data_IF_309838734776
#
_entry.id   IF_309838734776
#
_cell.length_a   1.000
_cell.length_b   1.000
_cell.length_c   1.000
_cell.angle_alpha   90.00
_cell.angle_beta   90.00
_cell.angle_gamma   90.00
#
_symmetry.space_group_name_H-M   'P 1'
#
loop_
_entity.id
_entity.type
_entity.pdbx_description
1 polymer ?
#
# COMPACT_ATOMS: atom_id res chain seq x y z
N UNK A 1 14.55 -0.12 -13.60
CA UNK A 1 14.20 0.83 -12.67
C UNK A 1 13.78 -0.38 -12.12
N UNK A 2 12.56 -1.14 -12.40
CA UNK A 2 11.55 -2.44 -11.57
C UNK A 2 12.72 -3.60 -11.07
N UNK A 3 13.69 -3.64 -11.28
CA UNK A 3 14.94 -4.77 -10.80
C UNK A 3 15.12 -3.99 -9.60
N UNK A 4 14.86 -3.05 -9.07
CA UNK A 4 15.62 -2.39 -7.88
C UNK A 4 14.45 -2.50 -6.58
N UNK A 5 14.32 -2.67 -5.72
CA UNK A 5 13.54 -3.04 -4.42
C UNK A 5 13.02 -1.69 -4.33
N UNK A 6 11.56 -1.61 -4.26
CA UNK A 6 10.68 -0.62 -3.63
C UNK A 6 10.44 0.14 -4.60
N UNK A 7 11.05 -0.26 -5.80
CA UNK A 7 10.37 0.24 -7.30
C UNK A 7 9.34 -0.31 -7.92
N UNK A 8 8.04 0.04 -8.08
CA UNK A 8 6.99 -0.33 -8.53
C UNK A 8 6.07 0.47 -10.02
N UNK A 9 5.26 0.03 -10.49
CA UNK A 9 4.94 0.52 -12.05
C UNK A 9 4.58 2.52 -11.90
N UNK A 10 3.88 2.37 -10.85
CA UNK A 10 3.99 3.52 -10.54
C UNK A 10 5.50 4.65 -10.30
N UNK A 11 6.16 4.63 -9.72
CA UNK A 11 7.68 5.04 -9.23
C UNK A 11 8.40 4.99 -10.47
N UNK A 12 8.33 3.64 -11.37
CA UNK A 12 9.48 3.52 -12.24
C UNK A 12 9.01 4.83 -13.00
N UNK A 13 7.78 4.43 -13.87
CA UNK A 13 6.81 5.47 -14.73
C UNK A 13 7.10 7.18 -13.88
N UNK A 14 7.08 7.42 -12.72
CA UNK A 14 7.16 8.69 -12.52
C UNK A 14 8.75 8.97 -13.02
N UNK A 15 9.58 8.46 -12.23
CA UNK A 15 11.41 8.62 -12.55
C UNK A 15 11.27 9.00 -13.97
N UNK A 16 10.80 8.04 -14.88
CA UNK A 16 10.98 8.21 -16.15
C UNK A 16 10.21 8.95 -17.18
N UNK A 17 9.49 9.28 -16.65
CA UNK A 17 8.71 10.85 -17.21
C UNK A 17 9.40 11.91 -16.75
N UNK A 18 9.76 12.13 -15.25
CA UNK A 18 9.99 13.48 -14.77
C UNK A 18 11.32 13.75 -14.93
N UNK A 19 11.91 12.57 -14.46
CA UNK A 19 13.60 13.06 -14.48
C UNK A 19 14.31 12.91 -15.78
N UNK A 20 13.75 11.94 -16.49
CA UNK A 20 14.38 11.61 -17.42
C UNK A 20 13.71 11.68 -19.08
N UNK A 21 12.51 12.50 -18.61
CA UNK A 21 11.62 12.98 -19.75
C UNK A 21 10.96 12.24 -21.01
N UNK A 22 11.08 10.49 -20.19
CA UNK A 22 10.68 9.66 -21.23
C UNK A 22 8.49 10.01 -21.36
N UNK A 23 8.24 9.36 -22.38
CA UNK A 23 7.16 9.07 -22.75
C UNK A 23 5.62 8.29 -21.55
N UNK A 24 6.37 8.21 -20.64
CA UNK A 24 5.22 7.70 -19.73
C UNK A 24 4.62 8.37 -18.97
N UNK A 25 2.88 8.27 -18.45
CA UNK A 25 2.05 8.68 -17.61
C UNK A 25 2.19 8.03 -16.35
N UNK A 26 2.64 8.30 -14.78
CA UNK A 26 2.19 7.39 -13.76
C UNK A 26 1.03 7.50 -13.19
N UNK A 27 0.59 6.32 -13.15
CA UNK A 27 -0.83 5.77 -12.86
C UNK A 27 -0.92 6.09 -11.20
N UNK A 28 -1.23 7.48 -10.73
CA UNK A 28 -1.30 7.83 -9.38
C UNK A 28 -2.69 7.70 -9.20
N UNK A 29 -3.49 7.58 -7.63
CA UNK A 29 -4.31 7.94 -7.12
C UNK A 29 -5.58 9.28 -7.86
N UNK A 30 -4.72 10.31 -8.63
CA UNK A 30 -5.30 11.42 -8.43
C UNK A 30 -5.20 11.41 -10.18
N UNK A 31 -4.29 10.86 -11.23
CA UNK A 31 -4.20 10.72 -12.31
C UNK A 31 -5.54 9.61 -12.66
N UNK A 32 -5.59 8.74 -12.13
CA UNK A 32 -6.87 7.37 -12.24
C UNK A 32 -7.82 8.40 -12.11
N UNK A 33 -8.35 9.32 -10.96
CA UNK A 33 -9.52 9.94 -10.79
C UNK A 33 -10.04 10.86 -12.11
N UNK A 34 -8.86 11.58 -12.61
CA UNK A 34 -8.89 11.93 -13.88
C UNK A 34 -9.50 11.23 -14.85
N UNK A 35 -8.61 9.98 -14.87
CA UNK A 35 -9.08 9.24 -16.23
C UNK A 35 -10.31 8.76 -16.01
N UNK A 36 -10.82 8.42 -14.66
CA UNK A 36 -12.11 7.99 -14.42
C UNK A 36 -13.14 8.71 -14.85
N UNK A 37 -12.88 10.42 -14.40
CA UNK A 37 -14.24 11.01 -14.70
C UNK A 37 -13.87 11.53 -16.45
N UNK A 38 -13.09 11.99 -16.64
CA UNK A 38 -12.81 12.31 -18.12
C UNK A 38 -13.29 11.44 -19.00
N UNK A 39 -13.28 10.00 -19.09
CA UNK A 39 -13.69 9.09 -19.78
C UNK A 39 -14.95 8.61 -19.20
N UNK A 40 -15.56 9.11 -18.36
CA UNK A 40 -16.55 8.69 -17.73
C UNK A 40 -16.79 7.11 -17.00
N UNK A 41 -16.04 6.22 -16.84
CA UNK A 41 -15.44 4.45 -16.21
C UNK A 41 -16.55 4.25 -14.99
N UNK A 42 -17.67 4.05 -15.18
CA UNK A 42 -18.16 3.79 -14.48
C UNK A 42 -18.29 1.94 -14.06
N UNK A 43 -18.30 1.38 -14.93
CA UNK A 43 -18.32 -0.35 -14.51
C UNK A 43 -16.83 -0.78 -13.95
N UNK A 44 -17.03 -2.01 -13.05
CA UNK A 44 -16.03 -2.16 -12.14
C UNK A 44 -14.89 -3.04 -13.36
N UNK A 45 -15.33 -3.12 -14.38
CA UNK A 45 -14.56 -3.50 -15.36
C UNK A 45 -13.31 -2.59 -16.18
N UNK A 46 -13.59 -1.38 -16.18
CA UNK A 46 -13.44 -0.36 -16.62
C UNK A 46 -12.33 0.83 -15.91
N UNK A 47 -12.71 0.59 -14.59
CA UNK A 47 -11.69 0.74 -13.20
C UNK A 47 -10.57 -0.73 -12.43
N UNK A 48 -10.59 -1.45 -13.68
CA UNK A 48 -9.48 -2.27 -13.41
C UNK A 48 -8.31 -1.72 -13.64
N UNK A 49 -7.08 -2.40 -12.72
CA UNK A 49 -5.41 -1.10 -12.87
C UNK A 49 -4.98 -1.43 -14.93
N UNK A 50 -5.46 -2.69 -15.20
CA UNK A 50 -5.01 -2.88 -16.52
C UNK A 50 -5.49 -1.73 -17.48
N UNK A 51 -7.12 -1.78 -17.23
CA UNK A 51 -8.36 -0.96 -18.03
C UNK A 51 -7.77 0.26 -18.08
N UNK A 52 -7.31 1.02 -16.87
CA UNK A 52 -6.59 2.31 -16.63
C UNK A 52 -5.36 2.69 -17.35
N UNK A 53 -4.28 1.16 -17.31
CA UNK A 53 -3.23 1.24 -18.14
C UNK A 53 -3.49 1.51 -19.73
N UNK A 54 -4.43 0.71 -19.93
CA UNK A 54 -4.49 0.90 -21.59
C UNK A 54 -5.17 2.45 -22.21
N UNK A 55 -5.86 3.04 -21.05
CA UNK A 55 -6.46 4.46 -20.96
C UNK A 55 -5.69 5.66 -20.71
N UNK A 56 -4.71 5.33 -20.03
CA UNK A 56 -3.44 6.32 -19.85
C UNK A 56 -3.02 7.05 -20.97
N UNK A 57 -2.85 5.87 -22.13
CA UNK A 57 -2.30 5.99 -23.21
C UNK A 57 -2.95 7.02 -24.47
N UNK A 58 -4.46 7.05 -24.10
CA UNK A 58 -5.65 7.65 -25.07
C UNK A 58 -5.24 9.29 -24.19
N UNK A 59 -4.57 9.36 -23.05
CA UNK A 59 -4.15 11.19 -23.03
C UNK A 59 -2.84 11.26 -23.77
N UNK A 60 -2.91 10.81 -24.95
CA UNK A 60 -1.70 11.19 -25.64
C UNK A 60 0.22 11.26 -24.88
N UNK A 61 0.88 11.21 -25.71
CA UNK A 61 2.49 11.86 -25.46
C UNK A 61 2.77 13.53 -25.59
N UNK A 62 3.88 13.98 -24.86
CA UNK A 62 4.57 14.76 -25.41
C UNK A 62 6.06 14.68 -25.51
N UNK A 63 6.28 15.29 -26.17
CA UNK A 63 7.83 15.77 -25.95
C UNK A 63 8.70 17.04 -24.56
N UNK A 64 7.88 17.24 -23.92
CA UNK A 64 7.37 17.60 -22.38
C UNK A 64 6.98 16.89 -21.70
N UNK A 65 7.32 15.68 -21.59
CA UNK A 65 6.70 14.57 -20.93
C UNK A 65 6.62 14.63 -19.34
N UNK A 66 8.26 15.44 -18.94
CA UNK A 66 8.36 15.56 -17.13
C UNK A 66 6.72 16.66 -17.00
N UNK A 67 6.96 17.83 -17.61
CA UNK A 67 5.84 18.50 -17.09
C UNK A 67 4.56 18.65 -17.50
N UNK A 68 4.55 17.29 -18.54
CA UNK A 68 2.80 17.05 -18.65
C UNK A 68 2.69 16.07 -17.62
N UNK A 69 3.46 15.10 -17.10
CA UNK A 69 3.20 14.35 -16.08
C UNK A 69 2.59 15.04 -15.04
N UNK A 70 3.43 15.82 -14.58
CA UNK A 70 3.30 16.78 -13.35
C UNK A 70 2.32 17.46 -13.26
N UNK A 71 1.71 18.30 -14.50
CA UNK A 71 0.50 19.01 -14.81
C UNK A 71 -0.55 17.91 -14.80
N UNK A 72 -0.95 16.58 -15.16
CA UNK A 72 -1.76 15.79 -14.72
C UNK A 72 -1.77 14.94 -13.23
N UNK A 73 -0.57 15.25 -12.38
CA UNK A 73 -0.54 14.90 -11.13
C UNK A 73 -1.35 16.10 -10.31
N UNK A 74 -0.74 17.54 -10.55
CA UNK A 74 -1.07 18.97 -10.46
C UNK A 74 -2.96 19.13 -10.71
N UNK A 75 -3.70 18.89 -11.76
CA UNK A 75 -4.80 18.95 -12.19
C UNK A 75 -5.53 17.83 -11.31
N UNK A 76 -5.39 16.44 -10.92
CA UNK A 76 -5.70 15.95 -10.31
C UNK A 76 -5.84 16.34 -8.40
N UNK A 77 -4.55 16.88 -8.20
CA UNK A 77 -4.84 17.28 -6.78
C UNK A 77 -5.28 18.73 -6.70
N UNK A 78 -5.15 19.50 -7.45
CA UNK A 78 -5.92 21.16 -6.87
C UNK A 78 -7.20 20.86 -8.02
N UNK A 79 -7.16 20.89 -9.02
CA UNK A 79 -8.67 21.08 -9.78
C UNK A 79 -9.79 20.12 -9.41
N UNK A 80 -9.20 18.90 -10.24
CA UNK A 80 -10.07 17.51 -10.23
C UNK A 80 -10.23 16.75 -8.90
N UNK A 81 -10.90 17.72 -7.46
CA UNK A 81 -10.48 16.93 -6.47
C UNK A 81 -11.07 16.16 -6.37
N UNK A 82 -11.33 15.07 -5.23
CA UNK A 82 -12.12 14.27 -4.55
C UNK A 82 -13.88 14.48 -4.58
N UNK A 83 -13.19 15.49 -3.56
CA UNK A 83 -14.91 16.28 -3.37
C UNK A 83 -15.33 17.27 -4.14
N UNK A 84 -15.60 18.33 -4.91
CA UNK A 84 -16.38 19.38 -4.98
C UNK A 84 -14.88 19.97 -6.11
N UNK A 85 -14.92 19.06 -7.02
CA UNK A 85 -13.91 19.34 -8.07
C UNK A 85 -14.47 21.19 -9.04
N UNK A 86 -13.00 21.53 -9.00
CA UNK A 86 -13.44 23.13 -9.31
C UNK A 86 -13.26 22.93 -11.18
N UNK A 87 -14.56 22.78 -11.60
CA UNK A 87 -14.20 22.34 -13.36
C UNK A 87 -14.32 23.53 -13.72
N UNK A 88 -14.51 24.61 -13.21
CA UNK A 88 -14.36 25.87 -14.00
C UNK A 88 -12.98 26.44 -14.23
N UNK A 89 -12.16 25.72 -13.98
CA UNK A 89 -10.77 26.22 -13.76
C UNK A 89 -10.05 24.78 -14.28
N UNK A 90 -10.75 23.40 -15.31
CA UNK A 90 -10.05 22.82 -16.10
C UNK A 90 -9.96 22.96 -16.79
N UNK A 91 -8.73 22.63 -17.85
CA UNK A 91 -8.76 22.67 -18.96
C UNK A 91 -9.18 21.62 -19.88
N UNK A 92 -9.36 20.63 -19.39
CA UNK A 92 -10.03 19.74 -20.09
C UNK A 92 -11.84 19.08 -19.78
N UNK A 93 -12.95 20.52 -19.27
CA UNK A 93 -13.58 20.72 -19.35
C UNK A 93 -14.67 20.67 -20.54
N UNK A 94 -14.52 21.02 -21.32
CA UNK A 94 -14.94 20.50 -22.87
C UNK A 94 -15.21 19.25 -23.32
N UNK A 95 -14.38 18.51 -23.04
CA UNK A 95 -14.36 16.73 -23.23
C UNK A 95 -14.65 15.99 -22.13
N UNK A 96 -14.68 16.64 -20.70
CA UNK A 96 -15.01 15.58 -19.95
C UNK A 96 -15.80 15.23 -19.50
N UNK A 97 -16.54 13.67 -19.88
CA UNK A 97 -17.98 13.27 -19.96
C UNK A 97 -18.37 13.14 -18.91
N UNK A 98 -17.52 13.23 -17.55
CA UNK A 98 -17.94 13.12 -16.18
C UNK A 98 -19.17 14.72 -16.16
N UNK A 99 -18.23 15.66 -16.63
CA UNK A 99 -19.25 17.20 -16.48
C UNK A 99 -20.20 17.31 -17.49
N UNK A 100 -19.80 16.76 -18.52
CA UNK A 100 -21.29 17.38 -19.67
C UNK A 100 -22.21 16.18 -18.87
N UNK A 101 -22.33 15.55 -18.35
CA UNK A 101 -23.42 13.88 -17.75
C UNK A 101 -23.61 14.74 -16.10
N UNK A 102 -22.73 15.71 -15.57
CA UNK A 102 -22.61 16.30 -14.44
C UNK A 102 -22.87 14.96 -13.50
N UNK A 103 -21.94 14.07 -13.37
CA UNK A 103 -22.05 12.92 -12.68
C UNK A 103 -20.65 12.79 -12.48
N UNK A 104 -20.05 12.89 -11.27
CA UNK A 104 -18.47 13.04 -10.61
C UNK A 104 -18.08 11.85 -9.69
N UNK A 105 -19.62 11.53 -9.56
CA UNK A 105 -19.23 9.94 -8.45
C UNK A 105 -18.50 9.00 -8.72
N UNK A 106 -17.26 8.65 -8.05
CA UNK A 106 -16.31 7.50 -8.36
C UNK A 106 -17.03 5.90 -8.29
N UNK A 107 -17.15 5.13 -9.02
CA UNK A 107 -17.05 3.67 -8.73
C UNK A 107 -15.77 3.43 -8.19
N UNK A 108 -16.08 2.52 -6.99
CA UNK A 108 -15.11 2.12 -6.38
C UNK A 108 -15.16 0.27 -6.15
N UNK A 109 -14.04 -0.11 -6.31
CA UNK A 109 -13.76 -1.46 -6.54
C UNK A 109 -13.76 -2.03 -4.70
N UNK A 110 -15.39 -2.91 -4.92
CA UNK A 110 -15.14 -2.62 -3.05
C UNK A 110 -13.81 -3.55 -2.76
N UNK A 111 -12.96 -3.47 -1.88
CA UNK A 111 -11.58 -4.70 -1.48
C UNK A 111 -12.22 -5.34 -0.75
N UNK A 112 -12.32 -6.51 -0.58
CA UNK A 112 -12.80 -7.79 0.12
C UNK A 112 -11.62 -7.53 1.05
N UNK A 113 -11.51 -7.52 2.25
CA UNK A 113 -10.93 -8.24 3.48
C UNK A 113 -10.94 -9.09 3.77
N UNK A 114 -9.47 -9.46 3.60
CA UNK A 114 -8.87 -10.85 3.68
C UNK A 114 -8.64 -11.43 5.86
N UNK A 115 -9.35 -11.97 6.10
CA UNK A 115 -9.04 -12.29 7.53
C UNK A 115 -7.95 -13.37 7.74
N UNK A 116 -6.71 -13.71 8.26
CA UNK A 116 -5.86 -14.01 8.28
C UNK A 116 -5.32 -14.58 9.79
N UNK A 117 -5.25 -15.64 10.26
CA UNK A 117 -5.14 -15.97 11.35
C UNK A 117 -3.43 -16.29 11.75
N UNK A 118 -2.38 -15.71 12.76
CA UNK A 118 -1.17 -16.13 13.20
C UNK A 118 -1.25 -16.56 14.71
N UNK A 119 -0.25 -17.31 14.87
CA UNK A 119 0.52 -17.81 16.14
C UNK A 119 2.23 -16.74 15.90
N UNK A 120 1.92 -15.84 16.69
CA UNK A 120 3.20 -15.08 16.84
C UNK A 120 4.09 -15.87 18.55
N UNK A 121 5.36 -15.87 18.12
CA UNK A 121 5.84 -16.38 19.01
C UNK A 121 6.87 -15.31 19.69
N UNK A 122 6.95 -15.26 20.80
CA UNK A 122 7.43 -14.31 22.08
C UNK A 122 8.56 -15.26 22.72
N UNK A 123 9.83 -14.69 22.05
CA UNK A 123 10.85 -15.54 22.78
C UNK A 123 12.43 -14.35 23.44
N UNK A 124 12.05 -14.15 24.60
CA UNK A 124 12.86 -13.18 25.36
C UNK A 124 14.38 -13.72 26.19
N UNK A 125 15.21 -13.64 26.03
CA UNK A 125 16.37 -13.71 26.46
C UNK A 125 17.22 -12.65 27.03
N UNK A 126 17.98 -12.35 28.37
CA UNK A 126 18.82 -11.46 28.91
C UNK A 126 18.13 -10.08 28.35
N UNK A 127 16.95 -9.71 28.71
CA UNK A 127 16.46 -8.33 28.57
C UNK A 127 16.13 -8.34 27.07
N UNK A 128 16.07 -9.19 25.58
CA UNK A 128 16.10 -8.48 24.56
C UNK A 128 14.95 -10.17 23.82
N UNK A 129 14.41 -9.73 22.89
CA UNK A 129 12.91 -10.38 22.32
C UNK A 129 14.01 -10.14 21.02
N UNK A 130 13.66 -11.97 20.79
CA UNK A 130 14.53 -12.35 19.34
C UNK A 130 13.20 -11.83 18.16
N UNK A 131 13.72 -11.25 17.82
CA UNK A 131 13.14 -10.79 16.03
C UNK A 131 13.60 -11.26 14.73
N UNK A 132 13.34 -11.78 13.34
CA UNK A 132 13.27 -12.56 12.26
C UNK A 132 13.50 -11.36 11.20
N UNK A 133 14.01 -11.31 9.88
CA UNK A 133 13.56 -10.63 9.13
C UNK A 133 12.96 -11.47 8.03
N UNK A 134 11.64 -10.65 8.17
CA UNK A 134 10.68 -11.28 7.15
C UNK A 134 11.03 -12.27 5.58
N UNK A 135 11.20 -13.51 5.52
CA UNK A 135 11.12 -13.77 3.98
C UNK A 135 10.13 -14.81 3.18
N UNK A 136 9.25 -14.98 4.48
CA UNK A 136 8.23 -16.15 4.51
C UNK A 136 6.89 -15.45 3.88
N UNK A 137 6.57 -14.10 4.44
CA UNK A 137 5.38 -13.55 4.07
C UNK A 137 5.53 -12.44 2.62
N UNK A 138 4.01 -12.55 1.82
CA UNK A 138 4.49 -11.16 0.89
C UNK A 138 4.36 -9.54 1.29
N UNK A 139 3.97 -9.32 2.57
CA UNK A 139 3.56 -8.24 3.44
C UNK A 139 4.47 -8.30 4.42
N UNK A 140 5.55 -6.89 4.31
CA UNK A 140 6.04 -7.00 5.37
C UNK A 140 7.57 -7.64 5.01
N UNK A 141 7.97 -7.68 3.27
CA UNK A 141 8.82 -8.73 2.98
C UNK A 141 10.03 -7.54 3.53
N UNK A 142 11.39 -8.11 4.20
CA UNK A 142 12.12 -7.45 4.34
C UNK A 142 12.24 -7.27 5.44
N UNK A 143 11.35 -6.98 6.31
CA UNK A 143 11.37 -6.04 7.28
C UNK A 143 11.23 -6.89 8.84
N UNK A 144 11.60 -6.77 9.88
CA UNK A 144 12.00 -7.50 10.86
C UNK A 144 11.06 -7.23 11.70
N UNK A 145 10.30 -8.94 11.80
CA UNK A 145 9.21 -9.14 12.48
C UNK A 145 9.35 -10.05 13.74
N UNK A 146 8.37 -10.28 14.20
CA UNK A 146 8.58 -11.19 15.74
C UNK A 146 8.35 -12.47 14.45
N UNK A 147 8.98 -13.93 15.36
CA UNK A 147 8.95 -14.82 14.17
C UNK A 147 7.05 -15.05 14.68
N UNK A 148 6.69 -16.20 13.25
CA UNK A 148 4.83 -16.30 13.71
C UNK A 148 4.63 -17.06 12.37
N UNK A 149 3.97 -18.18 12.57
CA UNK A 149 3.19 -18.82 11.86
C UNK A 149 1.46 -18.36 11.23
N UNK A 150 1.32 -18.90 9.82
CA UNK A 150 0.10 -18.70 9.64
C UNK A 150 -0.88 -19.97 10.03
N UNK A 151 -2.07 -19.80 10.53
CA UNK A 151 -2.79 -20.95 11.07
C UNK A 151 -4.44 -20.83 10.44
N UNK A 152 -5.47 -21.52 10.89
CA UNK A 152 -6.77 -21.74 10.57
C UNK A 152 -7.04 -21.12 11.64
N UNK A 153 -8.87 -20.39 11.33
CA UNK A 153 -9.23 -20.04 12.49
C UNK A 153 -10.02 -21.19 12.90
N UNK A 154 -9.88 -21.09 14.25
CA UNK A 154 -10.66 -22.55 15.50
C UNK A 154 -11.03 -22.33 16.26
N UNK A 155 -12.10 -23.01 17.12
CA UNK A 155 -12.91 -22.63 18.52
C UNK A 155 -11.61 -22.64 19.66
N UNK A 156 -10.45 -23.23 19.61
CA UNK A 156 -9.06 -22.73 20.48
C UNK A 156 -8.51 -22.05 20.23
N UNK A 157 -8.48 -21.31 18.81
CA UNK A 157 -7.30 -19.88 18.74
C UNK A 157 -7.83 -18.86 19.84
N UNK A 158 -7.37 -18.34 20.60
CA UNK A 158 -7.78 -17.58 21.39
C UNK A 158 -6.75 -16.03 20.58
N UNK A 159 -7.66 -15.07 20.57
CA UNK A 159 -6.93 -13.82 20.14
C UNK A 159 -6.57 -12.80 21.03
N UNK A 160 -5.06 -12.51 21.01
CA UNK A 160 -5.00 -11.21 22.01
C UNK A 160 -5.02 -10.28 21.04
N UNK A 161 -4.48 -9.76 19.92
CA UNK A 161 -4.77 -8.61 19.27
C UNK A 161 -5.30 -8.91 17.66
N UNK A 162 -5.28 -8.11 17.19
CA UNK A 162 -5.69 -7.56 15.70
C UNK A 162 -5.16 -6.13 15.11
N UNK A 163 -4.46 -6.86 14.07
CA UNK A 163 -3.52 -5.56 13.19
C UNK A 163 -4.17 -5.48 11.97
N UNK A 164 -4.52 -4.09 11.07
CA UNK A 164 -4.89 -4.02 9.99
C UNK A 164 -3.43 -3.74 9.35
N UNK A 165 -3.29 -4.97 8.10
CA UNK A 165 -2.40 -3.98 7.02
C UNK A 165 -3.02 -4.16 5.37
N UNK A 166 -3.31 -2.69 4.74
CA UNK A 166 -3.83 -2.60 3.90
C UNK A 166 -5.23 -3.52 3.99
N UNK A 167 -6.13 -4.30 3.16
CA UNK A 167 -7.05 -5.43 2.97
C UNK A 167 -7.31 -6.26 3.53
N UNK A 168 -6.12 -6.59 4.83
CA UNK A 168 -6.20 -8.35 5.72
C UNK A 168 -5.83 -7.84 7.26
N UNK A 169 -7.02 -8.03 7.82
CA UNK A 169 -6.81 -8.18 9.10
C UNK A 169 -6.19 -9.03 9.69
N UNK A 170 -5.34 -9.53 10.42
CA UNK A 170 -4.63 -10.11 10.84
C UNK A 170 -4.91 -10.49 12.36
N UNK A 171 -5.63 -11.43 12.86
CA UNK A 171 -5.78 -12.01 13.90
C UNK A 171 -4.60 -12.79 14.65
N UNK A 172 -4.31 -11.88 16.08
CA UNK A 172 -3.09 -12.69 16.44
C UNK A 172 -2.96 -13.38 17.78
N UNK A 173 -2.68 -14.39 18.09
CA UNK A 173 -2.33 -15.47 18.99
C UNK A 173 -0.78 -14.83 19.62
N UNK A 174 -0.48 -14.43 20.95
CA UNK A 174 0.67 -14.77 21.64
C UNK A 174 0.90 -16.01 22.28
N UNK A 175 2.04 -16.86 21.74
CA UNK A 175 2.58 -17.76 22.40
C UNK A 175 4.24 -17.13 22.90
N UNK A 176 4.00 -17.48 24.31
CA UNK A 176 5.35 -17.05 24.99
C UNK A 176 6.49 -18.83 24.82
N UNK A 177 7.70 -18.63 24.63
CA UNK A 177 8.73 -19.59 23.90
C UNK A 177 8.38 -19.76 22.99
N UNK A 178 9.79 -20.88 22.16
CA UNK A 178 10.01 -21.27 21.90
C UNK A 178 9.13 -22.14 20.68
N UNK A 179 8.52 -21.51 19.81
CA UNK A 179 7.32 -22.61 18.68
C UNK A 179 8.22 -22.15 17.41
N UNK A 180 8.94 -21.37 16.76
CA UNK A 180 9.52 -21.51 15.67
C UNK A 180 11.16 -21.78 15.44
N UNK A 181 11.37 -22.80 14.48
CA UNK A 181 12.58 -23.85 14.55
C UNK A 181 13.11 -23.03 13.82
N UNK A 182 13.49 -22.18 12.88
CA UNK A 182 14.36 -21.37 12.32
C UNK A 182 14.75 -19.77 12.30
N UNK A 183 15.85 -20.28 13.09
CA UNK A 183 16.73 -19.15 13.70
C UNK A 183 18.12 -18.85 12.96
N UNK A 184 17.87 -18.96 11.57
CA UNK A 184 19.08 -18.57 10.63
C UNK A 184 18.94 -17.08 10.34
N UNK A 185 17.88 -16.50 10.70
CA UNK A 185 17.90 -14.64 10.41
C UNK A 185 17.51 -13.62 11.86
N UNK A 186 17.87 -14.64 12.81
CA UNK A 186 17.44 -14.43 14.26
C UNK A 186 18.54 -12.81 14.78
N UNK A 187 17.24 -12.15 15.26
CA UNK A 187 18.08 -10.59 15.65
C UNK A 187 17.43 -10.34 17.14
N UNK A 188 18.25 -10.24 18.16
CA UNK A 188 18.26 -10.23 19.34
C UNK A 188 17.65 -8.57 19.35
N UNK A 189 16.67 -8.01 19.62
CA UNK A 189 16.46 -6.54 19.96
C UNK A 189 16.19 -6.08 21.06
N UNK A 190 16.55 -5.10 21.84
CA UNK A 190 16.67 -4.50 23.40
C UNK A 190 15.34 -3.59 23.22
N UNK A 191 14.35 -3.89 23.67
CA UNK A 191 13.25 -3.46 23.81
C UNK A 191 13.38 -1.64 24.15
N UNK A 192 14.09 -1.15 25.09
CA UNK A 192 14.71 0.17 25.18
C UNK A 192 15.37 0.73 24.10
N UNK A 193 15.98 0.38 23.18
CA UNK A 193 16.79 0.43 22.14
C UNK A 193 16.13 0.53 20.60
N UNK A 194 14.88 0.52 20.70
CA UNK A 194 13.84 0.26 19.51
C UNK A 194 14.14 1.06 18.19
N UNK A 195 13.94 2.36 18.94
CA UNK A 195 14.81 4.12 17.49
C UNK A 195 15.76 3.53 16.79
N UNK A 196 16.54 2.52 17.43
CA UNK A 196 17.94 2.38 16.41
C UNK A 196 18.06 1.20 16.02
N UNK A 197 16.13 0.54 15.37
CA UNK A 197 16.14 -0.49 14.40
C UNK A 197 15.14 0.21 13.82
N UNK A 198 14.87 -0.01 12.13
CA UNK A 198 13.84 0.72 11.20
C UNK A 198 12.57 -0.55 11.63
N UNK A 199 12.01 -0.33 12.31
CA UNK A 199 11.04 -1.43 12.40
C UNK A 199 9.91 -0.96 11.69
N UNK A 200 8.75 -1.86 11.19
CA UNK A 200 7.33 -1.76 10.99
C UNK A 200 6.66 -1.44 11.64
N UNK A 201 5.58 -0.87 12.02
CA UNK A 201 4.50 0.07 12.95
C UNK A 201 3.68 -1.55 13.51
N UNK A 202 3.69 -2.58 12.43
CA UNK A 202 3.38 -4.00 12.88
C UNK A 202 4.25 -4.20 14.50
N UNK A 203 5.53 -4.43 14.32
CA UNK A 203 6.28 -4.94 15.53
C UNK A 203 6.29 -4.05 16.69
N UNK A 204 6.36 -2.75 16.22
CA UNK A 204 6.19 -1.40 17.27
C UNK A 204 4.80 -1.75 17.97
N UNK A 205 3.42 -2.30 17.00
CA UNK A 205 2.41 -2.33 17.72
C UNK A 205 2.61 -3.93 18.53
N UNK A 206 3.01 -4.29 18.53
CA UNK A 206 3.59 -5.59 19.16
C UNK A 206 3.86 -5.63 20.48
N UNK A 207 5.11 -5.04 20.13
CA UNK A 207 5.55 -4.14 21.52
C UNK A 207 5.20 -3.33 22.47
N UNK A 208 4.36 -2.77 21.91
CA UNK A 208 3.26 -1.53 23.12
C UNK A 208 2.24 -2.93 23.99
N UNK A 209 1.85 -3.91 22.65
CA UNK A 209 0.90 -4.58 23.37
C UNK A 209 1.66 -5.67 24.81
N UNK A 210 3.10 -5.77 24.22
CA UNK A 210 3.56 -6.73 25.52
C UNK A 210 4.17 -5.84 27.01
N UNK A 211 4.03 -4.72 26.35
CA UNK A 211 4.88 -3.59 27.62
C UNK A 211 3.10 -3.34 28.30
N UNK A 212 2.57 -3.47 27.48
CA UNK A 212 0.86 -3.09 28.32
C UNK A 212 0.25 -4.29 29.46
N UNK A 213 1.14 -5.41 29.10
CA UNK A 213 1.00 -6.66 29.50
C UNK A 213 1.93 -7.16 30.82
N UNK A 214 2.83 -6.26 30.96
CA UNK A 214 4.13 -6.39 31.83
C UNK A 214 3.39 -5.43 33.18
#
# INVERSE_FOLDING_TARGET
>A
LKTLPGIGDYTDSAILAIAFNKPFVPLDGNIERVLKRYFYLKKASQISKDYLIKKKKLLGVSKRSSDYAQALMELGALICKPKNPSCTECPLINSCKSFLKKDFVLTKIKKINKSKYFELSIIKKNNKYLLIKNNKFNFLKNFIIFPMIETKASSKFKKDLNIKISNMTMYIQIKFGNFYTNTSNAIWIDPGKLNNYTLPTFTKKIFRHLKNKI
#
